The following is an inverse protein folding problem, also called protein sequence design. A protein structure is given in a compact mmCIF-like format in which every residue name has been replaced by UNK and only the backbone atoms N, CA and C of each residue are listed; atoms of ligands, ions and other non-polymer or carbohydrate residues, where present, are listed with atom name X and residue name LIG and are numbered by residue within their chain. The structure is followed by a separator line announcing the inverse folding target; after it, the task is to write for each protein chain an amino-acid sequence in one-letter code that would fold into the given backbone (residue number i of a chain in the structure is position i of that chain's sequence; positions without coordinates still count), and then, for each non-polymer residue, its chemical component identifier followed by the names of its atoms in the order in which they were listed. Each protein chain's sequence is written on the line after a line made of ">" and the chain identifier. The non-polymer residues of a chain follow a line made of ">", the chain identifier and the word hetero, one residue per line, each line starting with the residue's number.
data_IF_479851001925
#
_entry.id   IF_479851001925
#
_cell.length_a   1.000
_cell.length_b   1.000
_cell.length_c   1.000
_cell.angle_alpha   90.00
_cell.angle_beta   90.00
_cell.angle_gamma   90.00
#
_symmetry.space_group_name_H-M   'P 1'
#
loop_
_entity.id
_entity.type
_entity.pdbx_description
1 polymer ?
#
# COMPACT_ATOMS: atom_id res chain seq x y z
N UNK A 1 -21.96 74.11 9.80
CA UNK A 1 -22.27 73.07 8.75
C UNK A 1 -21.23 71.43 9.31
N UNK A 2 -21.89 71.30 10.62
CA UNK A 2 -20.92 70.54 11.47
C UNK A 2 -22.19 69.01 11.79
N UNK A 3 -23.55 69.68 11.29
CA UNK A 3 -24.49 68.52 11.88
C UNK A 3 -24.20 67.57 10.78
N UNK A 4 -24.05 67.89 9.03
CA UNK A 4 -23.84 67.17 8.29
C UNK A 4 -22.35 66.89 8.35
N UNK A 5 -21.60 67.05 9.39
CA UNK A 5 -20.26 66.02 9.41
C UNK A 5 -20.68 64.25 10.12
N UNK A 6 -21.78 64.89 10.99
CA UNK A 6 -21.87 63.71 12.05
C UNK A 6 -22.79 62.74 11.52
N UNK A 7 -23.47 63.02 10.41
CA UNK A 7 -24.16 61.76 9.45
C UNK A 7 -23.01 61.30 8.31
N UNK A 8 -22.08 61.64 8.03
CA UNK A 8 -21.04 60.54 7.17
C UNK A 8 -20.11 59.43 7.77
N UNK A 9 -20.11 59.89 9.53
CA UNK A 9 -19.41 59.02 10.30
C UNK A 9 -20.42 57.83 11.07
N UNK A 10 -21.39 58.01 10.65
CA UNK A 10 -22.40 57.04 10.75
C UNK A 10 -22.64 55.71 10.11
N UNK A 11 -22.40 56.36 8.70
CA UNK A 11 -22.41 55.28 7.68
C UNK A 11 -21.16 53.96 6.79
N UNK A 12 -19.88 54.22 8.17
CA UNK A 12 -18.70 53.42 8.29
C UNK A 12 -18.72 51.92 8.79
N UNK A 13 -20.27 52.13 9.86
CA UNK A 13 -20.10 50.85 11.13
C UNK A 13 -20.68 50.05 10.42
N UNK A 14 -20.74 49.67 9.19
CA UNK A 14 -21.19 48.29 8.74
C UNK A 14 -19.98 47.81 7.50
N UNK A 15 -18.81 47.59 8.39
CA UNK A 15 -18.10 46.50 7.77
C UNK A 15 -18.39 45.34 8.54
N UNK A 16 -19.58 44.39 8.32
CA UNK A 16 -20.05 43.23 8.73
C UNK A 16 -19.09 42.25 7.81
N UNK A 17 -18.81 41.64 9.01
CA UNK A 17 -17.98 39.92 9.09
C UNK A 17 -17.68 39.56 7.47
N UNK A 18 -16.93 39.80 6.49
CA UNK A 18 -16.75 38.89 5.49
C UNK A 18 -16.41 37.54 6.15
N UNK A 19 -17.42 36.29 6.01
CA UNK A 19 -17.04 34.90 6.62
C UNK A 19 -16.72 34.55 5.14
N UNK A 20 -14.85 34.64 5.47
CA UNK A 20 -13.84 33.58 5.14
C UNK A 20 -14.33 32.36 5.01
N UNK A 21 -14.96 31.97 4.03
CA UNK A 21 -15.23 30.33 3.75
C UNK A 21 -14.32 30.05 3.46
N UNK A 22 -13.37 29.03 5.03
CA UNK A 22 -12.81 28.24 4.31
C UNK A 22 -12.92 27.47 3.16
N UNK A 23 -12.65 27.71 2.15
CA UNK A 23 -13.01 26.03 1.30
C UNK A 23 -11.79 25.30 1.93
N UNK A 24 -12.67 24.56 2.96
CA UNK A 24 -11.57 23.45 3.41
C UNK A 24 -11.86 21.93 1.71
N UNK A 25 -10.63 22.16 1.24
CA UNK A 25 -10.42 21.16 0.55
C UNK A 25 -10.83 20.21 1.11
N UNK A 26 -11.68 19.18 1.05
CA UNK A 26 -12.20 17.94 1.57
C UNK A 26 -10.63 17.35 0.66
N UNK A 27 -9.38 16.92 0.66
CA UNK A 27 -8.76 16.15 0.32
C UNK A 27 -9.35 14.67 1.08
N UNK A 28 -9.67 14.12 -0.16
CA UNK A 28 -10.32 12.77 0.61
C UNK A 28 -9.08 11.65 0.52
N UNK A 29 -8.82 11.34 1.30
CA UNK A 29 -7.70 10.38 1.64
C UNK A 29 -7.46 9.20 0.38
N UNK A 30 -6.60 9.48 -0.57
CA UNK A 30 -6.11 8.59 -1.52
C UNK A 30 -6.00 7.12 -1.01
N UNK A 31 -6.90 6.80 -0.42
CA UNK A 31 -6.21 5.19 0.07
C UNK A 31 -5.56 4.56 -1.26
N UNK A 32 -4.31 4.49 -1.25
CA UNK A 32 -3.16 3.78 -2.23
C UNK A 32 -3.19 2.52 -1.33
N UNK A 33 -4.23 1.18 -2.05
CA UNK A 33 -3.77 -0.33 -1.45
C UNK A 33 -2.54 -1.00 -2.35
N UNK A 34 -1.69 -1.37 -1.41
CA UNK A 34 -0.12 -2.16 -1.58
C UNK A 34 -0.70 -3.79 -1.79
N UNK A 35 -0.98 -4.34 -2.70
CA UNK A 35 -0.82 -5.71 -2.14
C UNK A 35 0.58 -6.57 -1.81
N UNK A 36 0.84 -7.43 -0.93
CA UNK A 36 1.80 -7.99 -0.83
C UNK A 36 2.32 -9.49 -1.13
N UNK A 37 2.21 -9.57 -2.89
CA UNK A 37 2.43 -11.21 -2.63
C UNK A 37 3.44 -11.99 -1.83
N UNK A 38 3.05 -13.18 -1.16
CA UNK A 38 3.85 -13.74 -0.12
C UNK A 38 4.04 -15.10 -0.75
N UNK A 39 3.56 -15.32 -1.63
CA UNK A 39 3.73 -16.75 -2.05
C UNK A 39 4.73 -17.64 -2.49
N UNK A 40 5.84 -17.03 -2.54
CA UNK A 40 7.25 -17.69 -2.57
C UNK A 40 7.81 -17.88 -1.09
N UNK A 41 7.02 -17.45 -0.16
CA UNK A 41 7.54 -17.42 1.47
C UNK A 41 6.61 -18.65 1.78
N UNK A 42 5.58 -19.17 1.88
CA UNK A 42 4.66 -19.71 2.19
C UNK A 42 4.81 -20.98 1.32
N UNK A 43 5.21 -21.15 0.49
CA UNK A 43 6.22 -22.15 -0.66
C UNK A 43 7.06 -22.44 -0.74
N UNK A 44 7.97 -22.27 0.09
CA UNK A 44 9.49 -22.61 -0.04
C UNK A 44 10.05 -23.98 -0.77
N UNK A 45 11.15 -24.03 -1.07
CA UNK A 45 11.38 -25.53 -1.50
C UNK A 45 11.73 -26.37 -0.83
N UNK A 46 11.21 -27.85 -1.29
CA UNK A 46 11.43 -28.99 -0.05
C UNK A 46 12.54 -29.87 -0.60
N UNK A 47 13.46 -29.60 0.42
CA UNK A 47 14.76 -30.46 0.56
C UNK A 47 14.52 -31.86 1.09
N UNK A 48 15.00 -33.01 0.39
CA UNK A 48 14.22 -34.25 1.04
C UNK A 48 15.47 -35.27 1.49
N UNK A 49 16.38 -35.77 2.63
CA UNK A 49 16.89 -36.22 2.78
C UNK A 49 17.34 -37.53 1.75
N UNK A 50 18.62 -38.12 1.66
CA UNK A 50 18.73 -39.23 1.07
C UNK A 50 18.53 -40.83 1.08
N UNK A 51 18.03 -40.76 3.17
CA UNK A 51 17.28 -41.35 3.64
C UNK A 51 15.98 -41.80 3.72
N UNK A 52 15.37 -40.90 2.84
CA UNK A 52 13.75 -40.75 2.74
C UNK A 52 13.63 -41.75 1.38
N UNK A 53 12.56 -42.46 1.58
CA UNK A 53 12.23 -43.48 0.66
C UNK A 53 11.00 -42.67 -0.48
N UNK A 54 10.97 -42.64 -1.66
CA UNK A 54 9.52 -41.98 -2.14
C UNK A 54 9.51 -42.71 -3.21
N UNK A 55 8.25 -42.98 -3.62
CA UNK A 55 7.49 -43.47 -4.74
C UNK A 55 8.25 -42.58 -6.09
N UNK A 56 8.11 -42.91 -7.54
CA UNK A 56 8.13 -41.88 -8.54
C UNK A 56 7.25 -40.59 -8.86
N UNK A 57 6.35 -40.93 -8.49
CA UNK A 57 5.25 -40.28 -8.43
C UNK A 57 5.29 -39.02 -7.28
N UNK A 58 6.13 -39.08 -6.29
CA UNK A 58 5.92 -38.26 -5.51
C UNK A 58 7.29 -37.43 -5.74
N UNK A 59 8.43 -38.11 -6.02
CA UNK A 59 9.81 -37.55 -6.48
C UNK A 59 9.04 -36.78 -7.92
N UNK A 60 8.40 -36.91 -8.37
CA UNK A 60 8.58 -36.00 -9.78
C UNK A 60 7.65 -34.64 -9.30
N UNK A 61 6.51 -34.90 -8.41
CA UNK A 61 6.16 -33.70 -7.86
C UNK A 61 6.72 -32.59 -7.07
N UNK A 62 7.67 -32.84 -6.61
CA UNK A 62 8.34 -32.35 -5.69
C UNK A 62 9.31 -31.39 -6.48
N UNK A 63 10.09 -32.34 -7.26
CA UNK A 63 11.13 -32.13 -8.67
C UNK A 63 10.29 -30.82 -9.82
N UNK A 64 9.51 -30.94 -10.19
CA UNK A 64 8.46 -29.73 -10.86
C UNK A 64 8.02 -28.67 -9.39
N UNK A 65 7.89 -28.77 -8.55
CA UNK A 65 7.27 -28.45 -7.34
C UNK A 65 8.68 -27.11 -7.20
N UNK A 66 10.04 -27.81 -7.19
CA UNK A 66 10.85 -26.66 -7.11
C UNK A 66 11.33 -26.55 -8.15
N UNK A 67 11.56 -26.90 -9.05
CA UNK A 67 11.85 -26.46 -10.68
C UNK A 67 11.22 -25.07 -11.02
N UNK A 68 9.79 -24.81 -10.75
CA UNK A 68 8.89 -23.90 -11.06
C UNK A 68 9.20 -23.22 -9.81
N UNK A 69 9.79 -22.77 -9.00
CA UNK A 69 10.04 -21.81 -7.56
C UNK A 69 10.82 -21.67 -7.74
N UNK A 70 12.37 -22.47 -8.12
CA UNK A 70 13.72 -21.99 -9.07
C UNK A 70 13.56 -20.98 -9.72
N UNK A 71 12.49 -21.26 -10.88
CA UNK A 71 12.48 -20.06 -11.88
C UNK A 71 11.71 -18.78 -11.63
N UNK A 72 10.85 -19.23 -10.93
CA UNK A 72 9.90 -18.29 -10.36
C UNK A 72 10.33 -16.99 -8.99
N UNK A 73 10.68 -17.84 -8.19
CA UNK A 73 10.84 -17.96 -6.81
C UNK A 73 12.45 -17.77 -6.63
N UNK A 74 12.71 -17.93 -7.27
CA UNK A 74 14.90 -18.03 -7.05
C UNK A 74 15.16 -18.79 -6.37
N UNK A 75 14.66 -19.86 -5.68
CA UNK A 75 14.78 -20.81 -4.98
C UNK A 75 16.29 -21.32 -5.20
N UNK A 76 17.33 -21.76 -4.51
CA UNK A 76 18.35 -22.52 -4.46
C UNK A 76 18.44 -24.28 -4.86
N UNK A 77 18.98 -24.83 -5.19
CA UNK A 77 19.07 -26.11 -4.73
C UNK A 77 20.20 -26.42 -3.45
N UNK A 78 20.26 -27.15 -2.43
CA UNK A 78 21.19 -27.27 -1.52
C UNK A 78 22.55 -28.03 -2.36
N UNK A 79 23.60 -27.52 -1.52
CA UNK A 79 24.90 -27.71 -1.68
C UNK A 79 24.86 -29.01 -1.97
N UNK A 80 25.63 -29.71 -2.67
CA UNK A 80 25.90 -31.19 -2.94
C UNK A 80 27.37 -31.31 -1.33
N UNK A 81 26.85 -32.33 -0.49
CA UNK A 81 27.64 -32.66 0.92
C UNK A 81 27.90 -34.43 0.22
#
# INVERSE_FOLDING_TARGET
>A
MWKTLLLLVSQVILCGCVDVATTGAETEPKITTRTIDTGCQWTKAIYISKTDVLTDGTAEQIREHNETGARICGWKPRAKK
#
